data_IF_694982344594
#
_entry.id   IF_694982344594
#
_cell.length_a   1.000
_cell.length_b   1.000
_cell.length_c   1.000
_cell.angle_alpha   90.00
_cell.angle_beta   90.00
_cell.angle_gamma   90.00
#
_symmetry.space_group_name_H-M   'P 1'
#
loop_
_entity.id
_entity.type
_entity.pdbx_description
1 polymer ?
#
# COMPACT_ATOMS: atom_id res chain seq x y z
N UNK A 1 -22.47 -65.45 21.81
CA UNK A 1 -22.62 -64.84 20.68
C UNK A 1 -23.90 -63.48 20.74
N UNK A 2 -22.99 -62.27 20.55
CA UNK A 2 -23.46 -61.18 20.49
C UNK A 2 -22.65 -60.28 20.13
N UNK A 3 -23.17 -59.35 18.68
CA UNK A 3 -22.15 -58.57 17.89
C UNK A 3 -22.86 -57.05 18.34
N UNK A 4 -21.70 -56.40 18.22
CA UNK A 4 -21.80 -55.15 18.73
C UNK A 4 -21.97 -54.13 17.53
N UNK A 5 -22.68 -53.23 17.41
CA UNK A 5 -22.73 -52.47 16.21
C UNK A 5 -21.21 -51.08 16.38
N UNK A 6 -20.79 -51.01 14.61
CA UNK A 6 -19.91 -50.14 13.96
C UNK A 6 -20.66 -48.92 14.49
N UNK A 7 -19.85 -47.93 15.37
CA UNK A 7 -20.69 -46.41 15.45
C UNK A 7 -19.96 -45.50 14.28
N UNK A 8 -20.58 -45.50 13.12
CA UNK A 8 -19.80 -44.76 12.07
C UNK A 8 -20.46 -42.95 12.37
N UNK A 9 -18.75 -42.34 12.39
CA UNK A 9 -18.64 -40.94 12.79
C UNK A 9 -19.11 -40.07 11.39
N UNK A 10 -19.77 -39.88 11.21
CA UNK A 10 -20.29 -38.36 10.09
C UNK A 10 -19.29 -37.01 10.57
N UNK A 11 -18.62 -37.20 9.76
CA UNK A 11 -17.56 -36.09 9.67
C UNK A 11 -18.39 -35.06 8.79
N UNK A 12 -18.95 -33.93 9.64
CA UNK A 12 -19.89 -32.94 9.31
C UNK A 12 -18.76 -32.07 8.84
N UNK A 13 -18.29 -31.62 7.15
CA UNK A 13 -17.46 -30.90 6.80
C UNK A 13 -18.60 -29.21 6.79
N UNK A 14 -18.01 -28.53 8.18
CA UNK A 14 -18.65 -27.06 7.62
C UNK A 14 -18.21 -26.38 6.72
N UNK A 15 -18.52 -26.15 5.32
CA UNK A 15 -18.06 -25.34 4.57
C UNK A 15 -18.69 -23.85 4.75
N UNK A 16 -17.66 -23.21 5.32
CA UNK A 16 -17.88 -21.65 5.70
C UNK A 16 -18.16 -21.21 4.61
N UNK A 17 -19.38 -20.57 3.70
CA UNK A 17 -19.69 -19.91 2.56
C UNK A 17 -18.92 -18.41 3.26
N UNK A 18 -17.83 -17.72 2.67
CA UNK A 18 -17.25 -16.57 2.95
C UNK A 18 -18.60 -15.73 1.83
N UNK A 19 -18.99 -15.01 2.28
CA UNK A 19 -20.15 -13.89 1.90
C UNK A 19 -19.49 -12.96 1.40
N UNK A 20 -18.95 -12.84 0.52
CA UNK A 20 -18.72 -11.50 -0.50
C UNK A 20 -19.36 -10.66 0.08
N UNK A 21 -19.74 -9.84 0.85
CA UNK A 21 -20.65 -8.45 1.08
C UNK A 21 -19.39 -7.70 1.05
N UNK A 22 -19.87 -6.48 -0.15
CA UNK A 22 -18.76 -5.26 -0.20
C UNK A 22 -18.75 -4.86 1.18
N UNK A 23 -17.45 -4.75 1.58
CA UNK A 23 -17.15 -3.29 2.54
C UNK A 23 -17.82 -2.40 1.97
N UNK A 24 -18.75 -2.20 2.88
CA UNK A 24 -20.10 -0.62 2.87
C UNK A 24 -18.78 0.49 3.85
N UNK A 25 -18.82 1.91 3.25
CA UNK A 25 -18.22 2.83 4.22
C UNK A 25 -19.64 3.31 4.96
N UNK A 26 -19.45 2.74 6.40
CA UNK A 26 -20.29 3.12 7.50
C UNK A 26 -20.25 4.57 7.84
N UNK A 27 -19.98 5.70 7.23
CA UNK A 27 -20.07 6.82 7.89
C UNK A 27 -21.64 7.50 8.69
N UNK A 28 -21.46 8.31 9.78
CA UNK A 28 -22.33 8.64 10.71
C UNK A 28 -23.41 9.89 9.43
N UNK A 29 -24.41 9.80 9.25
CA UNK A 29 -25.08 10.76 8.92
C UNK A 29 -24.67 12.02 8.23
N UNK A 30 -23.81 12.28 8.34
CA UNK A 30 -22.89 13.35 7.62
C UNK A 30 -22.69 13.61 6.37
N UNK A 31 -23.24 14.60 5.07
CA UNK A 31 -22.75 14.91 3.82
C UNK A 31 -21.82 14.49 4.13
N UNK A 32 -20.97 12.81 2.95
CA UNK A 32 -19.51 12.63 3.00
C UNK A 32 -19.46 13.45 2.60
N UNK A 33 -17.59 13.70 3.19
CA UNK A 33 -16.69 14.95 2.81
C UNK A 33 -16.57 14.07 1.27
N UNK A 34 -15.96 15.48 0.53
CA UNK A 34 -15.09 15.11 -0.61
C UNK A 34 -13.53 14.40 0.03
N UNK A 35 -13.61 13.43 -0.89
CA UNK A 35 -11.90 12.61 -0.67
C UNK A 35 -11.67 12.87 -2.34
N UNK A 36 -10.13 13.62 -1.84
CA UNK A 36 -9.23 13.88 -3.04
C UNK A 36 -8.07 12.98 -2.78
N UNK A 37 -7.48 12.30 -4.00
CA UNK A 37 -6.24 11.71 -3.89
C UNK A 37 -5.19 12.45 -4.28
N UNK A 38 -4.39 13.05 -3.76
CA UNK A 38 -3.11 14.12 -4.16
C UNK A 38 -2.29 12.89 -5.02
N UNK A 39 -2.00 12.77 -6.45
CA UNK A 39 -1.29 12.43 -6.84
C UNK A 39 -1.79 10.90 -7.33
N UNK A 40 -2.60 10.83 -8.57
CA UNK A 40 -3.19 10.02 -9.27
C UNK A 40 -2.24 8.62 -10.08
N UNK A 41 -0.99 8.42 -9.72
CA UNK A 41 -0.02 7.69 -9.81
C UNK A 41 -0.27 5.97 -9.85
N UNK A 42 0.27 5.13 -10.08
CA UNK A 42 -0.31 3.66 -9.87
C UNK A 42 -1.09 3.34 -8.71
N UNK A 43 -0.94 3.86 -7.09
CA UNK A 43 -1.74 3.15 -6.39
C UNK A 43 -2.35 4.48 -6.18
N UNK A 44 -2.41 5.86 -6.54
CA UNK A 44 -3.14 6.55 -6.76
C UNK A 44 -4.69 6.20 -7.45
N UNK A 45 -4.50 5.72 -8.59
CA UNK A 45 -5.54 5.25 -9.53
C UNK A 45 -6.52 3.93 -8.87
N UNK A 46 -5.53 3.03 -8.14
CA UNK A 46 -6.56 1.78 -7.44
C UNK A 46 -7.53 2.72 -6.52
N UNK A 47 -6.99 3.38 -5.49
CA UNK A 47 -7.70 4.53 -4.46
C UNK A 47 -8.59 4.75 -5.17
N UNK A 48 -8.14 5.27 -6.30
CA UNK A 48 -9.61 6.39 -6.72
C UNK A 48 -10.55 5.26 -6.91
N UNK A 49 -10.52 4.12 -8.03
CA UNK A 49 -11.25 3.06 -8.82
C UNK A 49 -11.97 2.22 -7.34
N UNK A 50 -11.59 2.08 -6.16
CA UNK A 50 -12.07 1.62 -5.08
C UNK A 50 -13.05 2.36 -4.24
N UNK A 51 -12.80 3.82 -4.44
CA UNK A 51 -13.64 4.67 -4.10
C UNK A 51 -14.63 5.18 -4.87
N UNK A 52 -14.34 4.90 -5.65
CA UNK A 52 -16.02 5.10 -7.23
C UNK A 52 -16.59 3.71 -7.16
N UNK A 53 -16.10 2.84 -6.99
CA UNK A 53 -17.28 1.39 -6.19
C UNK A 53 -17.48 1.54 -5.30
N UNK A 54 -16.82 2.19 -4.31
CA UNK A 54 -18.00 2.45 -3.09
C UNK A 54 -18.60 3.70 -3.02
N UNK A 55 -18.95 4.33 -3.94
CA UNK A 55 -19.83 5.44 -4.35
C UNK A 55 -19.67 6.97 -3.23
N UNK A 56 -18.21 6.84 -2.96
CA UNK A 56 -17.67 7.88 -2.45
C UNK A 56 -17.90 9.05 -3.24
N UNK A 57 -17.73 10.22 -3.17
CA UNK A 57 -17.40 11.48 -3.38
C UNK A 57 -16.08 11.69 -3.81
N UNK A 58 -15.54 11.52 -4.38
CA UNK A 58 -13.87 11.34 -5.24
C UNK A 58 -13.48 11.96 -6.22
N UNK A 59 -12.35 12.61 -5.83
CA UNK A 59 -11.59 14.02 -7.10
C UNK A 59 -10.10 13.01 -7.04
N UNK A 60 -10.18 13.18 -8.15
CA UNK A 60 -8.55 12.76 -8.67
C UNK A 60 -7.14 13.77 -9.31
N UNK A 61 -6.22 13.75 -8.57
CA UNK A 61 -5.27 15.02 -8.96
C UNK A 61 -4.38 14.52 -10.15
N UNK A 62 -3.79 15.30 -10.26
CA UNK A 62 -2.49 15.48 -11.08
C UNK A 62 -2.20 16.95 -11.85
N UNK A 63 -0.48 16.65 -11.86
CA UNK A 63 0.02 17.85 -12.59
C UNK A 63 -0.67 18.33 -14.04
N UNK A 64 -0.72 17.55 -14.64
CA UNK A 64 -1.24 17.34 -16.44
C UNK A 64 -2.59 16.38 -15.90
N UNK A 65 -3.64 16.93 -15.76
CA UNK A 65 -5.03 15.71 -15.56
C UNK A 65 -5.07 15.54 -16.41
N UNK A 66 -5.30 15.89 -17.82
CA UNK A 66 -6.03 15.92 -19.25
C UNK A 66 -5.01 14.82 -19.89
N UNK A 67 -3.88 14.54 -19.68
CA UNK A 67 -2.77 13.76 -19.85
C UNK A 67 -2.84 12.41 -19.24
N UNK A 68 -2.62 12.57 -17.81
CA UNK A 68 -2.57 11.29 -16.48
C UNK A 68 -3.82 11.30 -16.72
N UNK A 69 -5.19 11.10 -16.53
CA UNK A 69 -6.43 11.54 -16.01
C UNK A 69 -7.25 11.21 -17.23
N UNK A 70 -6.97 10.68 -18.27
CA UNK A 70 -8.14 10.86 -19.63
C UNK A 70 -9.26 9.63 -19.33
N UNK A 71 -9.02 8.73 -18.85
CA UNK A 71 -9.99 7.60 -18.14
C UNK A 71 -11.33 8.32 -16.98
N UNK A 72 -10.42 9.20 -16.12
CA UNK A 72 -11.34 9.92 -15.45
C UNK A 72 -12.53 11.01 -15.83
N UNK A 73 -13.49 11.02 -15.42
CA UNK A 73 -14.71 11.94 -15.78
C UNK A 73 -13.98 13.31 -15.16
N UNK A 74 -13.94 14.52 -16.53
CA UNK A 74 -13.69 15.30 -16.27
C UNK A 74 -13.72 16.38 -15.22
N UNK A 75 -15.15 16.05 -14.26
CA UNK A 75 -15.70 16.48 -13.61
C UNK A 75 -14.72 16.04 -11.97
N UNK A 76 -14.48 15.35 -12.10
CA UNK A 76 -13.66 14.70 -10.76
C UNK A 76 -12.27 14.47 -11.12
N UNK A 77 -11.95 15.55 -11.77
CA UNK A 77 -9.71 15.96 -12.36
C UNK A 77 -10.02 17.56 -11.37
N UNK A 78 -8.53 16.99 -10.37
CA UNK A 78 -7.74 18.58 -10.18
C UNK A 78 -6.95 18.47 -10.83
N UNK A 79 -6.32 19.93 -11.33
CA UNK A 79 -4.74 20.12 -11.38
C UNK A 79 -3.80 20.27 -10.41
N UNK A 80 -3.21 19.91 -9.69
CA UNK A 80 -2.46 19.67 -8.53
C UNK A 80 -0.81 19.75 -8.69
N UNK A 81 -0.31 20.32 -7.99
CA UNK A 81 1.18 20.26 -8.09
C UNK A 81 1.70 20.96 -6.81
N UNK A 82 2.27 20.30 -6.16
CA UNK A 82 3.13 21.07 -4.44
C UNK A 82 3.53 22.07 -4.83
N UNK A 83 4.44 21.87 -6.01
CA UNK A 83 5.31 23.20 -6.15
C UNK A 83 4.71 24.30 -6.76
N UNK A 84 3.03 24.19 -6.89
CA UNK A 84 2.47 25.60 -7.79
C UNK A 84 1.37 25.65 -6.58
N UNK A 85 1.47 27.13 -5.80
CA UNK A 85 0.67 26.99 -4.59
C UNK A 85 -0.86 27.58 -5.88
N UNK A 86 -0.97 28.21 -6.44
CA UNK A 86 -1.87 28.48 -7.17
C UNK A 86 -3.00 27.66 -7.78
N UNK A 87 -2.45 26.37 -8.04
CA UNK A 87 -2.97 25.30 -8.39
C UNK A 87 -3.93 24.34 -6.95
N UNK A 88 -3.53 24.69 -5.91
CA UNK A 88 -3.78 24.62 -4.31
C UNK A 88 -5.21 25.06 -4.20
N UNK A 89 -5.88 26.12 -4.88
CA UNK A 89 -7.10 26.78 -4.47
C UNK A 89 -8.20 25.72 -5.15
N UNK A 90 -7.95 24.94 -6.38
CA UNK A 90 -8.86 24.02 -6.87
C UNK A 90 -9.49 22.66 -5.67
N UNK A 91 -8.67 22.51 -4.66
CA UNK A 91 -8.91 21.49 -3.66
C UNK A 91 -10.45 21.71 -2.93
N UNK A 92 -11.54 21.36 -2.81
CA UNK A 92 -12.46 21.42 -1.57
C UNK A 92 -12.01 21.58 0.11
N UNK A 93 -12.25 22.78 0.18
CA UNK A 93 -11.88 23.65 1.66
C UNK A 93 -11.56 22.43 3.08
N UNK A 94 -12.77 21.35 2.61
CA UNK A 94 -12.83 20.17 4.17
C UNK A 94 -13.05 19.37 3.24
N UNK A 95 -12.09 18.50 2.49
CA UNK A 95 -11.84 17.67 1.63
C UNK A 95 -11.09 16.64 2.80
N UNK A 96 -11.30 15.39 2.65
CA UNK A 96 -10.22 14.17 3.23
C UNK A 96 -9.14 13.98 2.02
N UNK A 97 -7.98 14.02 2.69
CA UNK A 97 -6.88 13.71 1.64
C UNK A 97 -6.17 12.51 1.73
N UNK A 98 -5.83 12.08 0.67
CA UNK A 98 -4.69 10.76 0.55
C UNK A 98 -3.61 11.26 -0.31
N UNK A 99 -2.62 11.40 0.54
CA UNK A 99 -1.31 11.79 -0.12
C UNK A 99 -0.80 10.47 -1.08
N UNK A 100 -0.05 10.64 -2.19
CA UNK A 100 0.46 9.21 -2.34
C UNK A 100 1.85 9.16 -3.16
N UNK A 101 2.21 10.72 -2.95
CA UNK A 101 3.54 10.70 -3.58
C UNK A 101 4.71 11.51 -2.15
N UNK A 102 5.98 11.34 -2.21
CA UNK A 102 6.95 11.70 -1.17
C UNK A 102 6.64 13.11 -1.04
N UNK A 103 6.50 13.42 0.32
CA UNK A 103 6.22 14.36 1.25
C UNK A 103 7.65 15.52 1.30
N UNK A 104 8.12 15.90 -0.13
CA UNK A 104 9.22 16.50 0.04
C UNK A 104 9.10 17.40 -1.42
N UNK A 105 9.72 18.57 -1.39
CA UNK A 105 10.73 19.19 -0.24
C UNK A 105 10.04 19.61 1.00
N UNK A 106 10.46 19.94 1.77
CA UNK A 106 9.83 20.21 3.49
C UNK A 106 8.96 21.42 3.28
N UNK A 107 9.91 22.85 3.21
CA UNK A 107 9.63 24.06 2.79
C UNK A 107 8.17 23.71 1.93
N UNK A 108 7.66 23.47 0.69
CA UNK A 108 6.54 23.36 -0.09
C UNK A 108 5.55 22.64 0.85
N UNK A 109 5.68 20.92 1.53
CA UNK A 109 5.31 20.11 2.51
C UNK A 109 4.36 21.45 3.16
N UNK A 110 5.23 22.16 3.79
CA UNK A 110 4.69 23.22 5.03
C UNK A 110 3.79 24.46 4.38
N UNK A 111 4.15 25.13 3.37
CA UNK A 111 3.40 26.02 2.21
C UNK A 111 2.10 25.36 2.09
N UNK A 112 2.25 24.02 1.55
CA UNK A 112 1.03 23.40 1.31
C UNK A 112 0.07 23.42 2.78
N UNK A 113 0.51 22.59 3.80
CA UNK A 113 -0.80 22.11 4.71
C UNK A 113 -0.84 23.21 5.52
N UNK A 114 0.00 24.47 5.53
CA UNK A 114 -0.96 25.38 5.86
C UNK A 114 -1.91 26.15 5.69
N UNK A 115 -2.20 26.26 4.45
CA UNK A 115 -3.08 26.51 2.92
C UNK A 115 -4.26 25.45 3.25
N UNK A 116 -4.35 24.39 3.22
CA UNK A 116 -4.51 23.28 2.41
C UNK A 116 -5.41 22.15 3.64
N UNK A 117 -4.71 21.51 4.54
CA UNK A 117 -4.79 20.79 5.63
C UNK A 117 -5.79 21.39 6.98
N UNK A 118 -6.79 21.39 6.83
CA UNK A 118 -8.11 22.14 7.60
C UNK A 118 -7.88 20.70 8.97
N UNK A 119 -8.40 21.88 10.58
CA UNK A 119 -8.63 20.32 11.16
C UNK A 119 -9.95 19.71 10.81
N UNK A 120 -10.31 20.17 10.29
CA UNK A 120 -11.64 19.69 9.55
C UNK A 120 -11.75 18.51 8.47
N UNK A 121 -10.91 18.34 8.11
CA UNK A 121 -10.29 17.02 6.96
C UNK A 121 -9.28 16.19 7.47
N UNK A 122 -9.54 14.80 7.57
CA UNK A 122 -8.33 13.90 7.50
C UNK A 122 -7.57 13.90 6.56
N UNK A 123 -6.17 13.57 7.08
CA UNK A 123 -5.18 13.36 6.00
C UNK A 123 -3.86 11.78 6.40
N UNK A 124 -4.18 11.29 5.13
CA UNK A 124 -3.59 10.41 4.86
C UNK A 124 -2.14 10.32 4.45
N UNK A 125 -1.07 9.71 4.76
CA UNK A 125 0.02 10.14 4.13
C UNK A 125 0.83 8.51 3.11
N UNK A 126 1.16 8.11 2.26
CA UNK A 126 1.53 7.04 1.97
C UNK A 126 3.35 7.70 2.07
N UNK A 127 3.90 6.93 2.92
CA UNK A 127 5.25 6.76 3.30
C UNK A 127 5.71 5.55 2.83
N UNK A 128 7.17 5.39 3.51
CA UNK A 128 7.80 3.70 2.82
C UNK A 128 8.39 3.62 3.86
N UNK A 129 8.39 2.15 4.03
CA UNK A 129 9.46 1.19 5.55
C UNK A 129 10.43 1.66 5.44
N UNK A 130 11.21 2.30 4.16
CA UNK A 130 12.60 3.00 4.18
C UNK A 130 12.89 3.74 5.28
N UNK A 131 11.52 4.04 5.66
CA UNK A 131 12.21 5.30 6.80
C UNK A 131 13.05 4.87 8.14
N UNK A 132 12.35 3.61 8.22
CA UNK A 132 13.52 3.15 9.40
C UNK A 132 14.81 2.98 8.86
N UNK A 133 15.48 3.74 10.42
CA UNK A 133 17.19 3.01 10.21
C UNK A 133 17.57 1.69 9.86
N UNK A 134 18.32 1.06 8.84
CA UNK A 134 19.10 -0.27 9.10
C UNK A 134 19.99 -0.49 10.29
N UNK A 135 19.45 -1.18 11.11
CA UNK A 135 20.21 -1.86 12.63
C UNK A 135 21.45 -2.94 11.41
N UNK A 136 22.81 -2.15 11.61
CA UNK A 136 23.93 -3.41 11.34
C UNK A 136 23.62 -4.16 12.62
N UNK A 137 22.98 -5.99 11.44
CA UNK A 137 24.27 -6.89 12.18
C UNK A 137 24.62 -7.59 11.22
N UNK A 138 25.19 -8.65 11.94
CA UNK A 138 25.93 -9.57 10.72
C UNK A 138 25.28 -10.20 9.93
N UNK A 139 26.05 -10.23 8.86
CA UNK A 139 25.23 -10.77 7.20
C UNK A 139 24.09 -12.11 7.23
N UNK A 140 24.87 -13.45 8.36
CA UNK A 140 24.24 -14.42 8.86
C UNK A 140 23.46 -14.79 9.80
N UNK A 141 22.85 -13.13 10.30
CA UNK A 141 21.86 -13.37 11.52
C UNK A 141 20.66 -12.86 10.89
N UNK A 142 19.30 -13.40 11.18
CA UNK A 142 17.92 -13.03 10.65
C UNK A 142 17.99 -11.28 11.14
N UNK A 143 17.37 -10.13 10.43
CA UNK A 143 17.19 -9.04 10.67
C UNK A 143 16.28 -9.11 12.14
N UNK A 144 15.71 -8.29 12.95
CA UNK A 144 14.79 -7.56 13.73
C UNK A 144 13.75 -7.95 12.87
N UNK A 145 12.44 -8.01 13.53
CA UNK A 145 11.15 -7.30 13.55
C UNK A 145 11.19 -5.78 13.91
N UNK A 146 11.03 -5.40 12.91
CA UNK A 146 10.56 -3.63 12.86
C UNK A 146 8.80 -3.49 12.90
N UNK A 147 8.73 -2.47 13.93
CA UNK A 147 6.76 -2.34 14.36
C UNK A 147 7.23 -0.35 14.03
N UNK A 148 6.05 -0.06 14.02
CA UNK A 148 6.38 1.44 14.19
C UNK A 148 6.76 1.90 15.39
N UNK A 149 7.37 1.78 16.42
CA UNK A 149 7.68 2.51 17.19
C UNK A 149 9.19 2.32 17.50
N UNK A 150 9.83 1.58 16.06
CA UNK A 150 10.95 1.92 15.65
C UNK A 150 12.12 2.92 15.21
N UNK A 151 13.38 3.27 15.39
CA UNK A 151 14.02 4.62 15.18
C UNK A 151 13.77 4.92 13.61
N UNK A 152 13.49 6.27 13.70
CA UNK A 152 13.41 6.85 12.02
C UNK A 152 14.68 8.06 11.35
N UNK A 153 15.12 7.18 9.99
CA UNK A 153 16.04 8.28 9.63
C UNK A 153 15.54 9.62 9.26
N UNK A 154 15.73 10.42 9.92
CA UNK A 154 14.73 11.74 9.83
C UNK A 154 15.97 12.55 9.02
N UNK A 155 17.03 12.04 8.89
CA UNK A 155 18.02 12.99 7.49
C UNK A 155 17.35 12.93 6.14
N UNK A 156 16.86 11.97 6.12
CA UNK A 156 15.82 11.90 4.68
C UNK A 156 14.64 12.95 4.88
N UNK A 157 14.97 13.68 3.66
CA UNK A 157 13.68 14.84 3.27
C UNK A 157 12.37 14.55 3.54
N UNK A 158 11.72 13.51 2.73
CA UNK A 158 10.34 12.48 2.78
C UNK A 158 10.03 12.35 4.25
N UNK A 159 10.86 11.69 4.87
CA UNK A 159 10.58 11.58 6.43
C UNK A 159 10.55 12.99 7.58
N UNK A 160 11.19 13.61 6.81
CA UNK A 160 11.02 15.32 7.56
C UNK A 160 10.12 16.00 7.16
N UNK A 161 8.85 15.57 5.86
CA UNK A 161 7.98 16.19 5.44
C UNK A 161 6.70 15.09 6.32
N UNK A 162 6.55 14.04 6.30
CA UNK A 162 5.90 13.02 6.61
C UNK A 162 5.67 13.32 8.23
N UNK A 163 6.58 13.73 9.09
CA UNK A 163 6.47 14.03 10.51
C UNK A 163 6.14 15.39 10.72
N UNK A 164 6.85 16.51 10.12
CA UNK A 164 5.92 17.59 9.72
C UNK A 164 4.15 17.47 9.77
N UNK A 165 4.09 16.55 8.88
CA UNK A 165 2.48 16.71 8.69
C UNK A 165 1.65 15.84 9.82
N UNK A 166 2.46 15.19 10.53
CA UNK A 166 2.02 13.98 11.54
C UNK A 166 1.77 14.60 12.59
N UNK A 167 2.94 15.41 13.12
CA UNK A 167 3.21 16.12 14.49
C UNK A 167 2.26 17.46 14.15
N UNK A 168 2.13 18.15 13.27
CA UNK A 168 1.27 19.57 12.98
C UNK A 168 -0.16 19.30 12.67
N UNK A 169 -0.11 18.75 12.13
CA UNK A 169 -1.98 18.20 11.00
C UNK A 169 -2.63 17.42 11.41
N UNK A 170 -1.66 16.18 12.21
CA UNK A 170 -2.54 15.21 12.54
C UNK A 170 -2.87 14.22 11.40
N UNK A 171 -1.55 14.50 10.57
CA UNK A 171 -1.41 13.49 9.41
C UNK A 171 -1.05 11.81 10.08
N UNK A 172 -2.40 11.04 8.97
CA UNK A 172 -1.63 9.64 9.57
C UNK A 172 -0.64 9.05 9.04
N UNK A 173 0.19 8.05 8.66
CA UNK A 173 1.25 7.93 8.29
C UNK A 173 1.46 6.55 7.86
N UNK A 174 0.96 6.03 6.43
CA UNK A 174 1.14 4.84 5.54
C UNK A 174 2.08 4.38 5.92
N UNK A 175 3.36 3.52 6.76
CA UNK A 175 4.76 3.17 5.87
C UNK A 175 4.79 2.03 5.23
N UNK A 176 4.82 2.03 3.48
CA UNK A 176 4.28 1.34 2.96
C UNK A 176 5.21 0.34 2.59
N UNK A 177 5.65 -1.44 2.70
CA UNK A 177 6.22 -1.89 1.94
C UNK A 177 6.39 -1.50 0.04
N UNK A 178 7.26 -2.98 -0.15
CA UNK A 178 7.37 -2.80 -1.77
C UNK A 178 5.99 -3.21 -2.25
N UNK A 179 5.13 -2.08 -3.37
CA UNK A 179 4.13 -2.46 -3.90
C UNK A 179 4.20 -3.11 -5.23
N UNK A 180 3.05 -4.40 -5.09
CA UNK A 180 2.73 -5.04 -6.39
C UNK A 180 1.79 -5.34 -6.98
N UNK A 181 0.94 -5.94 -8.10
CA UNK A 181 0.10 -6.31 -8.60
C UNK A 181 -0.03 -6.04 -9.76
N UNK A 182 -1.10 -5.98 -10.41
CA UNK A 182 -1.28 -5.92 -12.33
C UNK A 182 0.05 -5.12 -12.66
N UNK A 183 0.11 -5.04 -13.80
CA UNK A 183 1.32 -3.81 -14.12
C UNK A 183 2.58 -3.71 -13.23
N UNK A 184 2.73 -4.04 -12.39
CA UNK A 184 3.90 -3.50 -10.76
C UNK A 184 4.32 -5.53 -10.64
N UNK A 185 4.34 -6.22 -11.38
CA UNK A 185 4.52 -7.53 -11.25
C UNK A 185 6.46 -7.81 -10.74
N UNK A 186 6.29 -8.61 -9.49
CA UNK A 186 7.69 -9.34 -9.25
C UNK A 186 8.43 -10.12 -10.31
N UNK A 187 7.59 -10.52 -10.90
CA UNK A 187 7.94 -11.95 -12.35
C UNK A 187 8.56 -10.86 -12.94
N UNK A 188 8.34 -9.65 -14.15
CA UNK A 188 8.76 -9.01 -14.61
C UNK A 188 9.88 -8.08 -13.88
N UNK A 189 10.07 -7.76 -12.88
CA UNK A 189 11.45 -7.10 -11.90
C UNK A 189 12.70 -8.14 -12.06
N UNK A 190 12.47 -9.37 -12.12
CA UNK A 190 13.09 -10.31 -11.92
C UNK A 190 13.53 -10.55 -13.27
N UNK A 191 13.12 -11.16 -14.63
CA UNK A 191 12.99 -10.89 -15.82
C UNK A 191 13.60 -9.77 -16.80
N UNK A 192 13.46 -8.50 -16.40
CA UNK A 192 13.92 -7.52 -16.47
C UNK A 192 15.67 -7.15 -16.16
N UNK A 193 16.08 -8.03 -15.04
CA UNK A 193 17.29 -7.83 -13.76
C UNK A 193 17.16 -6.96 -13.15
N UNK A 194 15.86 -6.27 -12.87
CA UNK A 194 15.76 -5.24 -11.92
C UNK A 194 16.00 -5.50 -10.25
N UNK A 195 16.14 -6.53 -10.06
CA UNK A 195 16.24 -7.48 -9.01
C UNK A 195 16.88 -8.96 -8.94
N UNK A 196 17.43 -9.39 -8.17
CA UNK A 196 17.96 -11.01 -8.48
C UNK A 196 18.45 -11.40 -7.05
N UNK A 197 19.35 -12.49 -7.13
CA UNK A 197 19.27 -13.47 -5.89
C UNK A 197 19.63 -13.15 -4.76
N UNK A 198 19.31 -12.24 -4.05
CA UNK A 198 20.25 -12.01 -3.16
C UNK A 198 19.53 -12.23 -1.94
N UNK A 199 20.07 -12.23 -0.49
CA UNK A 199 19.85 -12.29 1.13
C UNK A 199 18.70 -11.51 1.42
N UNK A 200 18.71 -10.39 0.97
CA UNK A 200 18.20 -9.51 1.16
C UNK A 200 16.28 -9.57 1.42
N UNK A 201 16.00 -9.56 3.15
CA UNK A 201 14.60 -9.58 3.48
C UNK A 201 13.68 -8.70 2.66
N UNK A 202 12.74 -9.29 1.87
CA UNK A 202 11.62 -7.83 1.12
C UNK A 202 10.42 -7.92 1.77
N UNK A 203 9.72 -7.14 2.03
CA UNK A 203 8.45 -7.00 2.43
C UNK A 203 7.12 -6.27 1.26
N UNK A 204 6.57 -6.67 1.19
CA UNK A 204 5.13 -6.94 0.03
C UNK A 204 3.61 -6.70 0.56
N UNK A 205 3.35 -5.89 -0.79
CA UNK A 205 2.19 -5.51 -0.15
C UNK A 205 1.22 -5.50 -1.71
N UNK A 206 0.15 -6.49 -1.89
CA UNK A 206 -0.60 -6.25 -3.14
C UNK A 206 -1.12 -4.92 -3.19
N UNK A 207 -1.34 -4.17 -4.29
CA UNK A 207 -1.79 -2.90 -4.36
C UNK A 207 -3.34 -2.39 -3.96
N UNK A 208 -4.39 -3.63 -4.15
CA UNK A 208 -5.32 -3.53 -3.93
C UNK A 208 -5.65 -4.04 -2.55
N UNK A 209 -4.65 -4.61 -1.52
CA UNK A 209 -4.89 -4.26 -0.09
C UNK A 209 -4.33 -3.33 0.31
N UNK A 210 -3.88 -2.73 -0.31
CA UNK A 210 -3.14 -1.02 0.13
C UNK A 210 -4.63 -0.03 0.22
N UNK A 211 -4.54 -0.28 -1.11
CA UNK A 211 -6.01 0.82 -1.61
C UNK A 211 -6.75 0.80 -0.47
N UNK A 212 -7.77 -0.48 -0.18
CA UNK A 212 -8.33 -0.66 1.12
C UNK A 212 -7.85 0.05 2.76
N UNK A 213 -7.03 -0.31 2.78
CA UNK A 213 -5.94 -0.40 3.88
C UNK A 213 -6.30 1.24 3.58
N UNK A 214 -5.75 2.45 2.65
CA UNK A 214 -5.94 3.83 2.74
C UNK A 214 -7.06 3.95 2.95
N UNK A 215 -8.19 3.57 2.78
CA UNK A 215 -9.34 4.26 2.74
C UNK A 215 -9.57 3.88 3.93
N UNK A 216 -9.77 2.32 5.08
CA UNK A 216 -9.89 2.46 5.79
C UNK A 216 -9.26 3.33 7.40
N UNK A 217 -7.87 3.42 7.31
CA UNK A 217 -6.54 4.38 7.39
C UNK A 217 -7.51 5.91 7.84
N UNK A 218 -8.06 6.19 6.65
CA UNK A 218 -8.91 7.55 6.46
C UNK A 218 -10.35 7.58 7.30
N UNK A 219 -10.58 6.03 7.15
CA UNK A 219 -11.95 6.09 8.37
C UNK A 219 -11.90 5.77 10.07
N UNK A 220 -11.14 4.90 9.92
CA UNK A 220 -10.68 4.30 11.45
C UNK A 220 -9.14 4.52 11.66
N UNK A 221 -8.35 5.06 11.19
CA UNK A 221 -6.93 5.07 11.89
C UNK A 221 -7.05 6.65 12.94
N UNK A 222 -5.98 6.74 13.90
CA UNK A 222 -6.11 7.55 14.24
C UNK A 222 -4.90 8.65 13.63
N UNK A 223 -5.47 10.02 14.40
CA UNK A 223 -5.16 11.31 13.82
C UNK A 223 -3.36 11.27 14.44
N UNK A 224 -2.90 11.41 13.64
CA UNK A 224 -0.92 11.82 14.12
C UNK A 224 -0.45 10.46 14.15
N UNK A 225 -0.88 9.22 14.24
CA UNK A 225 -0.38 7.56 14.09
C UNK A 225 0.06 7.67 13.12
N UNK A 226 1.05 6.34 13.07
CA UNK A 226 1.69 5.57 12.19
C UNK A 226 1.45 4.17 12.14
N UNK A 227 1.35 3.70 11.22
CA UNK A 227 1.00 2.14 10.49
C UNK A 227 1.98 1.81 9.48
N UNK A 228 2.46 0.90 9.77
CA UNK A 228 3.33 -0.37 8.98
C UNK A 228 2.30 -1.04 7.67
N UNK A 229 2.50 -0.77 7.09
CA UNK A 229 1.67 -1.86 5.77
C UNK A 229 2.29 -2.51 4.87
N UNK A 230 2.29 -3.62 5.28
CA UNK A 230 2.87 -5.07 4.45
C UNK A 230 1.88 -6.49 4.33
N UNK A 231 2.28 -7.48 3.73
CA UNK A 231 1.39 -8.48 4.15
C UNK A 231 1.71 -9.77 5.21
N UNK A 232 2.76 -8.69 5.80
CA UNK A 232 3.43 -9.56 7.59
C UNK A 232 4.03 -10.80 6.99
N UNK A 233 4.66 -11.09 5.85
CA UNK A 233 5.21 -12.21 5.31
C UNK A 233 6.83 -11.93 4.68
N UNK A 234 7.77 -11.24 5.40
CA UNK A 234 8.88 -10.95 4.56
C UNK A 234 9.80 -12.33 3.93
N UNK A 235 10.26 -11.94 2.82
CA UNK A 235 10.75 -13.05 1.91
C UNK A 235 12.21 -12.67 1.51
N UNK A 236 13.03 -13.45 1.40
CA UNK A 236 14.63 -13.06 0.63
C UNK A 236 14.19 -13.03 -0.91
N UNK A 237 14.71 -12.02 -1.79
CA UNK A 237 14.84 -12.34 -2.99
C UNK A 237 15.51 -13.33 -3.82
N UNK A 238 16.34 -14.16 -3.25
CA UNK A 238 16.86 -15.42 -3.24
C UNK A 238 15.60 -16.94 -3.47
N UNK A 239 14.47 -16.50 -2.54
CA UNK A 239 13.55 -17.24 -2.10
C UNK A 239 12.55 -17.32 -3.36
N UNK A 240 12.37 -16.20 -3.88
CA UNK A 240 11.17 -15.56 -4.68
C UNK A 240 11.98 -15.96 -6.01
N UNK A 241 13.32 -15.55 -6.65
CA UNK A 241 13.49 -15.89 -7.54
C UNK A 241 13.57 -17.42 -8.06
N UNK A 242 13.92 -18.23 -7.42
CA UNK A 242 14.21 -19.52 -6.90
C UNK A 242 12.55 -20.09 -7.32
N UNK A 243 10.99 -20.09 -6.58
CA UNK A 243 10.25 -20.12 -6.76
C UNK A 243 9.46 -19.64 -8.47
N UNK A 244 9.99 -18.25 -8.77
CA UNK A 244 9.56 -17.44 -9.33
C UNK A 244 10.22 -18.71 -10.99
N UNK A 245 11.45 -18.89 -10.77
CA UNK A 245 12.11 -20.20 -11.69
C UNK A 245 11.69 -21.27 -12.42
N UNK A 246 11.37 -21.68 -10.69
CA UNK A 246 10.35 -22.99 -10.99
C UNK A 246 8.94 -22.69 -11.65
N UNK A 247 8.22 -21.73 -11.15
CA UNK A 247 7.05 -21.81 -11.44
C UNK A 247 6.74 -21.51 -12.82
N UNK A 248 7.59 -20.10 -13.66
CA UNK A 248 7.71 -19.76 -14.67
C UNK A 248 8.56 -19.80 -15.48
N UNK A 249 9.76 -20.70 -15.39
CA UNK A 249 11.00 -20.49 -15.66
C UNK A 249 11.75 -19.27 -15.99
N UNK A 250 11.40 -18.34 -15.38
CA UNK A 250 12.03 -17.32 -15.13
C UNK A 250 13.52 -16.59 -14.59
N UNK A 251 14.74 -16.23 -15.46
CA UNK A 251 15.77 -16.54 -14.89
C UNK A 251 16.39 -14.74 -14.39
N UNK A 252 16.78 -14.56 -13.12
CA UNK A 252 17.20 -13.21 -13.19
C UNK A 252 18.99 -12.87 -14.09
N UNK A 253 19.26 -12.26 -14.89
CA UNK A 253 20.38 -12.21 -15.45
C UNK A 253 21.53 -11.32 -14.22
N UNK A 254 21.05 -11.37 -13.49
CA UNK A 254 21.71 -10.54 -11.96
C UNK A 254 22.51 -11.42 -11.41
N UNK A 255 23.32 -11.38 -11.17
CA UNK A 255 24.61 -12.40 -9.92
C UNK A 255 23.95 -11.83 -8.16
N UNK A 256 24.03 -13.26 -8.17
CA UNK A 256 23.62 -13.39 -6.16
C UNK A 256 24.61 -12.21 -5.52
N UNK A 257 23.77 -11.80 -4.80
CA UNK A 257 24.47 -11.24 -3.73
C UNK A 257 24.06 -11.43 -2.31
N UNK A 258 24.69 -11.97 -1.65
CA UNK A 258 24.88 -12.31 -0.57
C UNK A 258 24.84 -11.02 0.54
N UNK A 259 25.26 -10.33 0.38
CA UNK A 259 25.78 -9.09 1.35
C UNK A 259 24.90 -8.35 1.92
N UNK A 260 23.74 -7.86 1.91
CA UNK A 260 21.99 -7.39 2.29
C UNK A 260 21.33 -8.43 3.05
N UNK A 261 21.01 -8.03 4.61
CA UNK A 261 20.09 -8.76 5.02
C UNK A 261 18.55 -7.93 4.93
N UNK A 262 18.84 -7.00 4.83
CA UNK A 262 17.06 -6.21 4.95
C UNK A 262 16.45 -6.07 5.79
N UNK A 263 14.85 -5.94 6.24
CA UNK A 263 14.36 -5.77 7.27
C UNK A 263 13.06 -6.95 7.13
N UNK A 264 12.82 -6.82 8.26
CA UNK A 264 10.86 -8.03 8.87
C UNK A 264 10.28 -6.74 9.37
N UNK A 265 9.10 -6.37 8.72
CA UNK A 265 8.54 -5.42 9.14
C UNK A 265 6.67 -5.95 9.64
N UNK A 266 6.93 -5.50 10.67
CA UNK A 266 5.41 -6.18 11.34
C UNK A 266 3.86 -4.72 10.89
N UNK A 267 2.97 -5.70 10.86
CA UNK A 267 1.63 -5.22 9.91
C UNK A 267 0.47 -5.35 10.75
N UNK A 268 0.61 -5.61 12.23
CA UNK A 268 -0.10 -6.33 13.01
C UNK A 268 -1.11 -5.18 13.45
N UNK A 269 -0.11 -3.82 13.63
CA UNK A 269 -1.04 -3.24 14.11
C UNK A 269 -2.36 -2.22 13.43
N UNK A 270 -1.82 -2.12 11.72
CA UNK A 270 -3.20 -1.43 10.87
C UNK A 270 -4.18 -2.28 10.72
N UNK A 271 -3.70 -3.44 10.70
CA UNK A 271 -4.63 -4.38 10.35
C UNK A 271 -5.68 -4.77 11.80
N UNK A 272 -5.32 -5.09 12.80
CA UNK A 272 -6.13 -5.06 14.53
C UNK A 272 -6.96 -3.70 14.17
N UNK A 273 -5.95 -2.51 13.79
CA UNK A 273 -6.87 -1.02 14.43
C UNK A 273 -7.92 -0.90 14.00
N UNK A 274 -7.79 -1.11 11.78
CA UNK A 274 -8.77 -1.00 11.51
C UNK A 274 -9.57 -2.16 11.02
N UNK A 275 -9.74 -3.14 11.90
CA UNK A 275 -10.47 -4.19 11.33
C UNK A 275 -9.92 -4.86 9.94
N UNK A 276 -9.54 -5.22 9.28
CA UNK A 276 -8.98 -5.81 7.94
C UNK A 276 -8.28 -7.12 8.16
N UNK A 277 -8.89 -7.40 6.65
CA UNK A 277 -8.39 -9.17 6.63
C UNK A 277 -7.88 -8.93 5.20
N UNK A 278 -6.41 -9.37 4.90
CA UNK A 278 -6.05 -8.90 3.61
C UNK A 278 -6.63 -9.70 2.35
N UNK A 279 -6.77 -9.22 1.74
CA UNK A 279 -7.05 -9.86 0.18
C UNK A 279 -6.30 -10.75 -0.47
N UNK A 280 -5.43 -10.82 -0.26
CA UNK A 280 -3.72 -11.58 -1.28
C UNK A 280 -3.19 -11.80 0.39
N UNK A 281 -3.37 -12.62 1.12
CA UNK A 281 -2.60 -13.16 2.28
C UNK A 281 -0.99 -13.64 2.02
N UNK A 282 -1.28 -14.56 0.35
CA UNK A 282 -0.51 -15.46 -0.12
C UNK A 282 0.08 -14.85 -1.26
N UNK A 283 1.14 -14.49 -1.41
CA UNK A 283 2.59 -13.53 -2.11
C UNK A 283 2.05 -14.39 -3.58
N UNK A 284 2.85 -15.67 -3.61
CA UNK A 284 2.53 -16.49 -4.96
C UNK A 284 1.38 -17.31 -5.63
N UNK A 285 0.41 -16.96 -4.76
CA UNK A 285 -0.96 -17.05 -5.45
C UNK A 285 -1.47 -16.07 -6.38
N UNK A 286 -1.34 -15.16 -5.51
CA UNK A 286 -1.67 -13.34 -6.19
C UNK A 286 -0.88 -13.03 -7.36
N UNK A 287 0.58 -13.73 -7.32
CA UNK A 287 1.59 -13.61 -8.44
C UNK A 287 0.58 -14.95 -9.56
N UNK A 288 0.50 -16.08 -9.09
CA UNK A 288 0.01 -16.37 -9.84
C UNK A 288 -1.37 -16.26 -10.63
N UNK A 289 -1.97 -15.20 -10.05
CA UNK A 289 -3.23 -14.60 -10.73
C UNK A 289 -2.70 -13.89 -11.62
N UNK A 290 -1.91 -12.74 -11.29
CA UNK A 290 -1.11 -11.49 -12.15
C UNK A 290 -1.08 -11.92 -13.67
N UNK A 291 -0.25 -13.08 -13.63
CA UNK A 291 0.32 -14.11 -14.78
C UNK A 291 -0.27 -14.76 -15.68
N UNK A 292 -1.65 -15.30 -14.91
CA UNK A 292 -2.89 -15.66 -15.95
C UNK A 292 -3.27 -15.35 -15.98
N UNK A 293 -3.78 -13.70 -15.62
CA UNK A 293 -4.36 -12.70 -15.88
C UNK A 293 -3.85 -11.51 -17.02
N UNK A 294 -2.56 -11.90 -17.65
CA UNK A 294 -1.13 -10.87 -18.00
C UNK A 294 -2.30 -11.08 -19.66
N UNK A 295 -2.47 -9.63 -19.81
CA UNK A 295 -2.72 -9.27 -21.54
C UNK A 295 -1.33 -9.39 -22.10
N UNK A 296 -1.18 -10.38 -22.92
CA UNK A 296 -0.10 -9.73 -23.92
C UNK A 296 0.69 -8.40 -23.88
N UNK A 297 1.76 -8.14 -24.46
CA UNK A 297 2.27 -7.27 -24.65
C UNK A 297 1.87 -6.55 -26.18
N UNK A 298 0.71 -5.25 -25.69
CA UNK A 298 0.03 -4.64 -27.12
C UNK A 298 1.84 -4.82 -28.21
N UNK A 299 2.11 -5.30 -29.19
CA UNK A 299 3.35 -5.08 -29.85
C UNK A 299 3.13 -3.51 -30.71
N UNK A 300 3.29 -2.58 -30.07
CA UNK A 300 3.41 -1.29 -30.92
C UNK A 300 4.00 -1.25 -32.18
#
# INVERSE_FOLDING_TARGET
>A
MRRSPETRTRICRSRTQQTDQPFRYDAPMTTPRSLVILGSGYTGRWIYQLAVQQSLPVLASSRHPDRHLSEVDPSRRIRFDLAEPRTWSGLPPDADLIWTFPATPLEEVQAFARHSCRPSGRLVVLGSTSAYDREGGPVDDLPPWIDETHPLNTSLPRVQGEEYLRTHHGAIILRVAGIYGPNRNPVDWIRQGRVGPTNKFVNLIHVEDLAHLCLLALQRGQAGDTYNVSDGHPRRWADICAEVSGRWGVVSARQADRSESGKRIRNHKILTHVGYTLRHPEFYDALQSIETHRQPPIRL
#
